data_IF_112231167953
#
_entry.id   IF_112231167953
#
_cell.length_a   1.000
_cell.length_b   1.000
_cell.length_c   1.000
_cell.angle_alpha   90.00
_cell.angle_beta   90.00
_cell.angle_gamma   90.00
#
_symmetry.space_group_name_H-M   'P 1'
#
loop_
_entity.id
_entity.type
_entity.pdbx_description
1 polymer ?
#
# COMPACT_ATOMS: atom_id res chain seq x y z
N UNK A 1 -51.21 8.09 0.71
CA UNK A 1 -50.45 7.47 1.57
C UNK A 1 -49.30 6.49 0.77
N UNK A 2 -50.13 5.90 -0.68
CA UNK A 2 -48.67 5.39 -0.93
C UNK A 2 -47.60 5.68 -1.68
N UNK A 3 -47.42 7.09 -2.09
CA UNK A 3 -46.42 7.70 -2.74
C UNK A 3 -45.37 7.95 -1.24
N UNK A 4 -45.72 7.88 0.15
CA UNK A 4 -44.64 8.02 0.96
C UNK A 4 -43.89 7.02 0.98
N UNK A 5 -44.78 5.42 0.88
CA UNK A 5 -44.19 4.49 1.72
C UNK A 5 -43.11 4.11 0.41
N UNK A 6 -43.56 4.77 -1.24
CA UNK A 6 -42.37 4.51 -2.08
C UNK A 6 -41.25 5.09 -1.76
N UNK A 7 -41.44 6.71 -1.23
CA UNK A 7 -40.16 7.35 -1.15
C UNK A 7 -39.28 6.77 -0.09
N UNK A 8 -40.19 6.18 1.04
CA UNK A 8 -38.95 5.44 2.53
C UNK A 8 -38.57 3.92 1.75
N UNK A 9 -39.06 3.13 0.86
CA UNK A 9 -38.29 2.75 0.35
C UNK A 9 -37.58 2.47 -0.67
N UNK A 10 -37.75 3.39 -1.46
CA UNK A 10 -36.57 3.66 -2.15
C UNK A 10 -35.11 4.74 -1.16
N UNK A 11 -34.90 5.61 -0.18
CA UNK A 11 -34.39 6.22 0.62
C UNK A 11 -33.29 4.98 1.30
N UNK A 12 -34.27 3.87 1.70
CA UNK A 12 -33.51 3.17 2.60
C UNK A 12 -32.52 1.67 1.46
N UNK A 13 -33.64 1.54 0.30
CA UNK A 13 -32.65 1.07 -0.40
C UNK A 13 -31.34 1.95 -1.10
N UNK A 14 -31.44 3.04 -1.27
CA UNK A 14 -30.32 3.99 -1.49
C UNK A 14 -28.95 4.32 0.05
N UNK A 15 -29.81 3.95 0.98
CA UNK A 15 -28.65 3.97 2.17
C UNK A 15 -28.28 2.32 2.51
N UNK A 16 -28.91 1.40 2.34
CA UNK A 16 -28.44 0.36 1.96
C UNK A 16 -27.31 0.33 0.94
N UNK A 17 -27.45 0.25 -0.17
CA UNK A 17 -26.43 0.29 -1.42
C UNK A 17 -25.52 1.03 -1.12
N UNK A 18 -25.52 2.43 -0.66
CA UNK A 18 -24.31 3.11 0.03
C UNK A 18 -23.18 2.66 1.17
N UNK A 19 -23.92 1.87 1.89
CA UNK A 19 -23.61 1.15 3.23
C UNK A 19 -22.85 -0.07 2.25
N UNK A 20 -23.24 -0.65 1.63
CA UNK A 20 -22.25 -1.67 0.85
C UNK A 20 -21.22 -1.04 0.51
N UNK A 21 -21.56 0.03 -0.46
CA UNK A 21 -20.36 0.30 -1.33
C UNK A 21 -18.91 1.16 -0.58
N UNK A 22 -19.71 1.46 0.60
CA UNK A 22 -18.84 2.53 1.49
C UNK A 22 -18.08 1.08 2.13
N UNK A 23 -18.45 -0.09 2.58
CA UNK A 23 -17.76 -1.35 3.14
C UNK A 23 -17.15 -2.00 2.20
N UNK A 24 -16.95 -2.15 1.20
CA UNK A 24 -16.65 -2.31 0.00
C UNK A 24 -15.10 -1.77 -0.17
N UNK A 25 -15.51 -0.26 -0.35
CA UNK A 25 -14.09 0.48 -0.60
C UNK A 25 -13.39 0.83 0.50
N UNK A 26 -13.48 0.41 2.12
CA UNK A 26 -12.58 0.08 2.68
C UNK A 26 -12.33 -1.16 3.29
N UNK A 27 -12.67 -2.20 2.23
CA UNK A 27 -12.07 -3.81 2.84
C UNK A 27 -11.21 -3.77 1.65
N UNK A 28 -11.51 -3.27 0.32
CA UNK A 28 -10.71 -3.58 -0.71
C UNK A 28 -9.71 -2.50 -1.03
N UNK A 29 -8.00 -2.91 -1.05
CA UNK A 29 -7.32 -1.89 -1.48
C UNK A 29 -7.30 -1.28 -3.13
N UNK A 30 -6.94 -2.56 -3.49
CA UNK A 30 -6.93 -2.66 -5.16
C UNK A 30 -6.81 -4.31 -5.43
N UNK A 31 -6.33 -3.83 -6.68
CA UNK A 31 -5.95 -5.72 -7.81
C UNK A 31 -4.51 -5.00 -7.40
N UNK A 32 -3.68 -6.20 -7.68
CA UNK A 32 -2.12 -6.09 -7.78
C UNK A 32 -2.20 -6.12 -9.12
N UNK A 33 -1.65 -5.03 -10.12
CA UNK A 33 -0.92 -5.04 -11.61
C UNK A 33 0.59 -5.38 -11.24
N UNK A 34 1.05 -4.80 -10.35
CA UNK A 34 2.54 -4.71 -10.26
C UNK A 34 3.05 -5.29 -9.17
N UNK A 35 4.12 -6.08 -9.21
CA UNK A 35 5.38 -6.45 -7.88
C UNK A 35 6.64 -5.84 -8.21
N UNK A 36 7.07 -5.04 -7.34
CA UNK A 36 8.12 -3.96 -6.93
C UNK A 36 9.51 -5.24 -5.89
N UNK A 37 10.54 -5.30 -6.23
CA UNK A 37 11.28 -6.03 -5.73
C UNK A 37 12.82 -5.15 -5.33
N UNK A 38 12.86 -4.26 -4.55
CA UNK A 38 13.95 -3.68 -4.28
C UNK A 38 15.17 -4.78 -3.09
N UNK A 39 16.23 -5.05 -3.83
CA UNK A 39 16.98 -5.79 -3.45
C UNK A 39 17.69 -4.78 -2.15
N UNK A 40 18.52 -5.86 -1.09
CA UNK A 40 19.35 -4.99 -0.15
C UNK A 40 20.68 -4.02 -0.59
N UNK A 41 20.87 -2.76 -0.81
CA UNK A 41 21.92 -2.05 -1.17
C UNK A 41 22.72 -1.86 0.33
N UNK A 42 23.93 -1.67 -0.25
CA UNK A 42 25.08 -0.94 0.94
C UNK A 42 25.53 -0.18 0.46
N UNK A 43 24.63 0.65 0.70
CA UNK A 43 25.05 2.39 0.59
C UNK A 43 26.42 2.56 1.63
N UNK A 44 27.34 2.74 1.35
CA UNK A 44 28.47 3.64 2.18
C UNK A 44 28.30 5.24 1.96
N UNK A 45 27.90 5.27 3.23
CA UNK A 45 28.07 7.39 3.22
C UNK A 45 29.52 7.06 4.03
N UNK A 46 29.52 7.91 3.74
CA UNK A 46 30.79 8.60 3.91
C UNK A 46 31.01 10.17 5.04
N UNK A 47 30.81 9.56 6.54
CA UNK A 47 31.08 10.42 7.34
C UNK A 47 32.51 11.20 7.59
N UNK A 48 32.25 12.50 7.71
CA UNK A 48 33.32 13.21 8.04
C UNK A 48 33.22 13.17 9.59
N UNK A 49 34.29 12.55 10.48
CA UNK A 49 33.93 12.22 11.84
C UNK A 49 35.36 13.07 12.01
N UNK A 50 35.42 13.76 13.14
CA UNK A 50 36.54 14.44 13.64
C UNK A 50 37.36 13.96 15.10
N UNK A 51 38.37 13.24 15.12
CA UNK A 51 39.15 12.49 15.88
C UNK A 51 40.53 12.96 16.22
N UNK A 52 40.84 12.97 17.04
CA UNK A 52 41.86 13.31 17.67
C UNK A 52 43.27 14.98 16.80
N UNK A 53 41.94 15.83 16.47
CA UNK A 53 42.82 16.97 15.37
C UNK A 53 42.70 16.79 13.99
N UNK A 54 42.27 15.03 13.59
CA UNK A 54 42.33 15.38 12.17
C UNK A 54 41.11 14.79 11.73
N UNK A 55 41.25 15.20 10.38
CA UNK A 55 39.75 14.84 9.26
C UNK A 55 40.06 12.99 8.95
N UNK A 56 39.31 11.86 9.38
CA UNK A 56 39.22 10.98 8.87
C UNK A 56 37.96 10.38 8.31
N UNK A 57 37.59 10.32 7.22
CA UNK A 57 36.42 10.28 6.46
C UNK A 57 36.42 8.31 6.80
N UNK A 58 35.21 8.31 7.63
CA UNK A 58 35.06 7.45 8.28
C UNK A 58 33.89 6.68 6.91
N UNK A 59 34.02 5.51 6.40
CA UNK A 59 32.93 5.04 5.75
C UNK A 59 32.16 4.05 6.96
N UNK A 60 30.51 4.21 7.07
CA UNK A 60 29.88 3.74 7.84
C UNK A 60 28.87 2.92 6.72
N UNK A 61 29.14 1.53 6.57
CA UNK A 61 28.13 0.62 5.61
C UNK A 61 26.86 0.50 6.52
N UNK A 62 26.26 1.52 5.75
CA UNK A 62 24.37 1.15 5.69
C UNK A 62 23.63 0.53 4.89
N UNK A 63 23.04 -0.55 5.51
CA UNK A 63 22.44 -1.75 4.75
C UNK A 63 21.39 -0.93 4.82
N UNK A 64 20.62 -0.60 3.56
CA UNK A 64 18.88 -0.55 3.14
C UNK A 64 18.53 -2.14 3.57
N UNK A 65 17.47 -1.71 3.95
CA UNK A 65 16.85 -3.09 4.32
C UNK A 65 16.13 -3.82 2.67
N UNK A 66 15.77 -4.70 2.62
CA UNK A 66 15.11 -5.76 1.46
C UNK A 66 13.22 -5.30 1.44
N UNK A 67 12.92 -4.32 0.46
CA UNK A 67 11.23 -4.17 0.97
C UNK A 67 11.16 -4.80 -0.77
N UNK A 68 10.24 -5.54 0.15
CA UNK A 68 8.98 -6.39 -1.04
C UNK A 68 7.74 -5.23 -1.26
N UNK A 69 7.26 -4.30 -2.29
CA UNK A 69 6.37 -3.76 -2.47
C UNK A 69 5.04 -4.55 -3.87
N UNK A 70 3.51 -4.06 -3.72
CA UNK A 70 3.01 -4.27 -4.54
C UNK A 70 2.24 -2.61 -4.85
N UNK A 71 1.74 -2.54 -6.21
CA UNK A 71 1.57 -1.89 -7.34
C UNK A 71 -0.28 -1.88 -7.13
N UNK A 72 -1.43 -1.43 -6.18
CA UNK A 72 -2.07 -1.79 -6.56
C UNK A 72 -3.33 -1.14 -7.19
N UNK A 73 -4.06 -1.18 -8.11
CA UNK A 73 -4.84 -0.23 -8.71
C UNK A 73 -6.33 -0.67 -8.03
N UNK A 74 -7.08 0.50 -7.88
CA UNK A 74 -8.16 0.74 -6.67
C UNK A 74 -9.40 0.68 -7.75
N UNK A 75 -10.97 0.27 -8.23
CA UNK A 75 -11.35 0.47 -8.59
C UNK A 75 -11.92 1.85 -9.43
N UNK A 76 -11.43 2.78 -8.83
CA UNK A 76 -11.52 4.01 -9.38
C UNK A 76 -9.74 4.46 -9.90
N UNK A 77 -9.36 3.87 -10.17
CA UNK A 77 -8.45 3.69 -11.58
C UNK A 77 -6.87 4.55 -10.47
N UNK A 78 -7.21 4.85 -9.07
CA UNK A 78 -5.54 5.12 -8.45
C UNK A 78 -4.57 3.89 -8.28
N UNK A 79 -3.75 4.02 -8.18
CA UNK A 79 -1.98 3.79 -8.06
C UNK A 79 -1.83 4.04 -6.78
N UNK A 80 -1.68 2.61 -5.60
CA UNK A 80 -0.91 3.06 -4.49
C UNK A 80 -0.06 2.12 -4.12
N UNK A 81 1.28 2.17 -3.77
CA UNK A 81 1.79 1.15 -3.63
C UNK A 81 2.30 0.65 -2.19
N UNK A 82 2.20 -0.35 -1.54
CA UNK A 82 1.88 -1.27 -0.37
C UNK A 82 3.21 -2.01 -0.58
N UNK A 83 3.64 -1.56 0.94
CA UNK A 83 4.72 -2.80 1.31
C UNK A 83 4.16 -3.66 2.20
N UNK A 84 5.17 -4.90 1.83
CA UNK A 84 4.80 -6.41 1.95
C UNK A 84 5.46 -6.97 2.77
N UNK A 85 5.39 -8.02 3.30
CA UNK A 85 6.62 -9.11 4.01
C UNK A 85 7.01 -9.76 2.45
N UNK A 86 7.77 -10.11 3.05
CA UNK A 86 8.24 -11.53 1.77
C UNK A 86 7.60 -12.57 1.54
N UNK A 87 6.95 -12.81 2.15
CA UNK A 87 6.10 -14.22 3.07
C UNK A 87 4.79 -13.76 1.89
N UNK A 88 3.87 -12.78 2.15
CA UNK A 88 2.66 -12.00 1.18
C UNK A 88 3.22 -11.97 0.42
N UNK A 89 4.14 -11.80 -0.15
CA UNK A 89 4.49 -10.87 -1.71
C UNK A 89 5.39 -12.36 -2.87
N UNK A 90 5.06 -13.67 -1.74
CA UNK A 90 5.37 -14.99 -2.55
C UNK A 90 3.76 -15.39 -3.24
N UNK A 91 2.99 -15.31 -1.62
CA UNK A 91 1.51 -15.76 -1.89
C UNK A 91 0.16 -15.20 -2.58
N UNK A 92 0.27 -13.70 -3.37
CA UNK A 92 0.04 -12.99 -3.90
C UNK A 92 0.40 -13.05 -5.60
N UNK A 93 -0.23 -12.73 -6.54
CA UNK A 93 -0.07 -13.07 -7.73
C UNK A 93 -0.79 -11.46 -8.67
N UNK A 94 -0.19 -11.42 -9.55
CA UNK A 94 -0.41 -10.46 -10.48
C UNK A 94 -2.10 -10.33 -11.04
N UNK A 95 -3.01 -9.83 -10.55
CA UNK A 95 -4.52 -10.14 -10.81
C UNK A 95 -5.17 -9.98 -9.44
N UNK A 96 -4.38 -10.45 -8.84
CA UNK A 96 -5.08 -10.85 -7.61
C UNK A 96 -5.42 -9.48 -6.30
N UNK A 97 -6.88 -9.70 -5.69
CA UNK A 97 -7.48 -8.60 -4.91
C UNK A 97 -6.75 -8.32 -3.55
N UNK A 98 -6.06 -7.46 -3.22
CA UNK A 98 -5.81 -7.41 -1.94
C UNK A 98 -6.41 -6.64 -1.38
N UNK A 99 -6.83 -6.85 -0.30
CA UNK A 99 -7.48 -6.61 0.77
C UNK A 99 -6.78 -6.00 2.15
N UNK A 100 -6.91 -5.00 3.01
CA UNK A 100 -6.50 -4.50 4.16
C UNK A 100 -6.71 -5.69 4.80
#
# INVERSE_FOLDING_TARGET
MHALALICNFGLGMFVGYRIVEHEAKTYIGTVIKKDYQPSEIKYERREEWSDGKLKVVKVPERAEEQYSFLLKDVFGNQTTVFVTKEEYKQFEIGDKYRR
#
